data_IF_643126157451
#
_entry.id   IF_643126157451
#
_cell.length_a   1.000
_cell.length_b   1.000
_cell.length_c   1.000
_cell.angle_alpha   90.00
_cell.angle_beta   90.00
_cell.angle_gamma   90.00
#
_symmetry.space_group_name_H-M   'P 1'
#
loop_
_entity.id
_entity.type
_entity.pdbx_description
1 polymer ?
#
# COMPACT_ATOMS: atom_id res chain seq x y z
N UNK A 1 6.08 8.18 -0.77
CA UNK A 1 4.03 8.31 -0.84
C UNK A 1 4.13 9.37 -1.89
N UNK A 2 3.19 8.71 -2.78
CA UNK A 2 3.33 9.37 -4.08
C UNK A 2 3.43 10.91 -4.26
N UNK A 3 4.14 11.57 -4.84
CA UNK A 3 4.76 12.82 -5.31
C UNK A 3 4.64 13.25 -6.48
N UNK A 4 4.86 14.19 -7.24
CA UNK A 4 4.40 14.73 -8.56
C UNK A 4 5.69 13.94 -9.02
N UNK A 5 7.08 13.40 -8.52
CA UNK A 5 8.09 12.88 -8.87
C UNK A 5 7.39 11.77 -9.41
N UNK A 6 7.31 11.19 -8.57
CA UNK A 6 6.58 9.54 -8.40
C UNK A 6 6.17 8.93 -9.96
N UNK A 7 4.68 10.61 -9.79
CA UNK A 7 3.67 10.21 -11.33
C UNK A 7 4.87 10.97 -12.74
N UNK A 8 5.38 11.46 -12.47
CA UNK A 8 6.45 11.68 -13.65
C UNK A 8 7.65 10.94 -14.07
N UNK A 9 7.71 9.62 -13.21
CA UNK A 9 8.90 8.81 -13.93
C UNK A 9 7.84 7.58 -13.52
N UNK A 10 6.56 7.22 -13.35
CA UNK A 10 5.71 6.56 -13.54
C UNK A 10 5.06 6.31 -15.09
N UNK A 11 4.96 8.02 -15.49
CA UNK A 11 4.53 8.31 -16.97
C UNK A 11 6.18 8.05 -17.89
N UNK A 12 7.35 8.54 -17.29
CA UNK A 12 8.32 8.40 -17.82
C UNK A 12 8.70 6.83 -18.40
N UNK A 13 8.87 5.96 -17.40
CA UNK A 13 8.47 4.65 -17.14
C UNK A 13 7.34 4.00 -18.70
N UNK A 14 6.42 4.16 -18.42
CA UNK A 14 5.38 3.91 -19.01
C UNK A 14 5.98 4.17 -20.88
N UNK A 15 5.69 5.51 -20.93
CA UNK A 15 6.15 6.09 -22.33
C UNK A 15 7.34 5.37 -22.91
N UNK A 16 8.56 5.05 -22.18
CA UNK A 16 9.71 4.55 -22.36
C UNK A 16 9.24 3.41 -23.11
N UNK A 17 8.08 2.42 -21.79
CA UNK A 17 7.84 1.08 -23.04
C UNK A 17 6.81 0.95 -23.91
N UNK A 18 6.76 2.29 -24.25
CA UNK A 18 5.21 2.33 -25.20
C UNK A 18 6.62 2.96 -26.80
N UNK A 19 7.50 3.59 -26.31
CA UNK A 19 8.50 4.12 -28.14
C UNK A 19 9.60 2.48 -28.01
N UNK A 20 9.77 2.39 -26.73
CA UNK A 20 11.08 0.78 -26.97
C UNK A 20 10.09 -0.48 -26.85
N UNK A 21 9.27 -0.86 -26.94
CA UNK A 21 8.67 -1.99 -26.87
C UNK A 21 9.24 -3.11 -26.57
N UNK A 22 10.65 -3.29 -27.13
CA UNK A 22 11.34 -4.54 -26.90
C UNK A 22 12.81 -4.26 -25.85
N UNK A 23 12.66 -3.08 -25.27
CA UNK A 23 13.48 -2.16 -24.29
C UNK A 23 14.40 -1.60 -25.43
N UNK A 24 15.06 -0.47 -24.32
CA UNK A 24 15.55 0.80 -24.62
C UNK A 24 16.83 0.51 -25.52
N UNK A 25 17.77 -0.65 -25.88
CA UNK A 25 18.68 -1.76 -26.30
C UNK A 25 18.08 -1.36 -27.81
N UNK A 26 16.94 -1.50 -28.14
CA UNK A 26 16.69 -2.22 -29.61
C UNK A 26 15.92 -0.43 -30.45
N UNK A 27 15.21 -1.05 -31.34
CA UNK A 27 15.30 0.33 -32.17
C UNK A 27 13.73 0.87 -31.68
N UNK A 28 13.52 2.55 -31.81
CA UNK A 28 12.50 2.62 -31.27
C UNK A 28 11.38 2.62 -31.96
N UNK A 29 10.08 2.63 -32.12
CA UNK A 29 9.11 2.66 -33.23
C UNK A 29 8.89 3.61 -34.03
N UNK A 30 10.07 4.57 -34.36
CA UNK A 30 10.31 5.34 -34.93
C UNK A 30 11.72 4.79 -35.70
N UNK A 31 12.25 4.19 -34.90
CA UNK A 31 13.11 3.47 -36.01
C UNK A 31 14.80 4.46 -35.70
N UNK A 32 14.48 5.85 -35.10
CA UNK A 32 15.21 6.81 -34.62
C UNK A 32 15.28 6.54 -33.01
N UNK A 33 16.34 7.14 -32.58
CA UNK A 33 16.57 7.33 -31.18
C UNK A 33 15.28 8.47 -30.54
N UNK A 34 14.86 7.98 -29.70
CA UNK A 34 13.76 8.85 -28.89
C UNK A 34 14.10 8.94 -27.42
N UNK A 35 13.95 10.79 -26.56
CA UNK A 35 14.24 10.33 -25.44
C UNK A 35 13.29 10.68 -25.09
N UNK A 36 12.84 10.60 -23.04
CA UNK A 36 11.44 10.64 -22.71
C UNK A 36 12.17 10.59 -21.41
N UNK A 37 11.38 11.89 -21.02
CA UNK A 37 12.17 12.64 -19.92
C UNK A 37 11.04 13.38 -19.13
N UNK A 38 11.04 13.36 -17.89
CA UNK A 38 10.29 14.62 -17.02
C UNK A 38 11.03 16.02 -17.55
N UNK A 39 10.06 17.12 -17.10
CA UNK A 39 10.40 18.26 -17.12
C UNK A 39 10.20 18.78 -18.87
N UNK A 40 10.71 20.45 -19.01
CA UNK A 40 10.16 20.84 -20.42
C UNK A 40 12.02 20.62 -20.99
N UNK A 41 11.48 20.34 -22.39
CA UNK A 41 13.07 20.31 -22.91
C UNK A 41 14.04 21.51 -22.84
N UNK A 42 15.33 21.21 -22.89
CA UNK A 42 16.03 22.21 -22.79
C UNK A 42 16.30 22.70 -24.69
N UNK A 43 15.94 23.75 -25.05
CA UNK A 43 15.68 24.16 -26.34
C UNK A 43 16.93 23.47 -27.56
N UNK A 44 18.03 24.27 -26.40
CA UNK A 44 19.60 24.33 -27.52
C UNK A 44 19.46 22.49 -27.61
N UNK A 45 19.24 21.88 -26.72
CA UNK A 45 19.41 20.54 -27.06
C UNK A 45 18.69 19.56 -27.59
N UNK A 46 17.52 20.37 -27.62
CA UNK A 46 16.35 19.94 -28.41
C UNK A 46 16.22 19.88 -29.78
N UNK A 47 17.16 21.28 -30.17
CA UNK A 47 17.18 21.78 -31.49
C UNK A 47 18.68 20.85 -32.18
N UNK A 48 19.47 20.37 -31.27
CA UNK A 48 20.40 19.74 -31.68
C UNK A 48 20.60 17.95 -32.12
N UNK A 49 19.01 17.44 -31.09
CA UNK A 49 19.03 16.34 -31.53
C UNK A 49 17.94 16.02 -32.74
N UNK A 50 17.14 17.08 -32.58
CA UNK A 50 15.98 17.09 -33.80
C UNK A 50 17.14 17.23 -35.01
N UNK A 51 17.66 18.06 -34.99
CA UNK A 51 18.77 17.96 -36.52
C UNK A 51 19.69 16.51 -36.49
N UNK A 52 19.68 15.89 -35.63
CA UNK A 52 20.33 14.84 -35.35
C UNK A 52 19.34 13.25 -35.53
N UNK A 53 17.54 13.83 -35.75
CA UNK A 53 17.26 12.73 -36.41
C UNK A 53 16.53 12.18 -35.08
N UNK A 54 16.60 12.69 -33.65
CA UNK A 54 16.13 12.20 -32.37
C UNK A 54 14.95 12.49 -31.88
N UNK A 55 13.92 12.24 -31.95
CA UNK A 55 12.99 12.99 -31.16
C UNK A 55 12.61 13.11 -29.90
N UNK A 56 11.67 13.56 -29.28
CA UNK A 56 11.87 14.10 -27.69
C UNK A 56 10.29 13.75 -27.36
N UNK A 57 10.36 12.96 -26.11
CA UNK A 57 8.89 13.30 -25.26
C UNK A 57 9.08 14.08 -23.95
N UNK A 58 8.78 14.70 -23.91
CA UNK A 58 8.62 15.65 -22.08
C UNK A 58 7.68 15.27 -21.60
N UNK A 59 7.21 15.29 -20.32
CA UNK A 59 6.35 15.30 -19.77
C UNK A 59 6.88 16.26 -18.81
N UNK A 60 5.69 17.10 -18.50
CA UNK A 60 5.45 18.32 -18.12
C UNK A 60 4.32 18.56 -16.81
N UNK A 61 4.21 18.96 -15.60
CA UNK A 61 3.44 18.88 -14.87
C UNK A 61 2.79 20.33 -15.02
N UNK A 62 1.55 20.29 -15.47
CA UNK A 62 1.47 22.08 -15.84
C UNK A 62 0.43 22.84 -14.36
N UNK A 63 1.17 24.04 -14.01
CA UNK A 63 0.79 24.48 -13.00
C UNK A 63 -0.61 25.02 -13.07
N UNK A 64 -1.25 25.22 -14.03
CA UNK A 64 -2.44 25.96 -14.74
C UNK A 64 -4.18 25.22 -14.10
N UNK A 65 -3.33 23.80 -13.52
CA UNK A 65 -5.14 22.56 -13.51
C UNK A 65 -4.69 21.86 -12.15
N UNK A 66 -4.41 22.21 -11.17
CA UNK A 66 -4.45 21.77 -9.98
C UNK A 66 -5.82 21.55 -9.30
N UNK A 67 -6.03 20.59 -9.41
CA UNK A 67 -7.09 20.16 -8.05
C UNK A 67 -7.28 19.70 -6.72
N UNK A 68 -7.75 20.32 -5.80
CA UNK A 68 -7.65 19.03 -4.76
C UNK A 68 -8.97 18.04 -4.69
N UNK A 69 -8.94 17.05 -4.83
CA UNK A 69 -10.53 16.22 -5.02
C UNK A 69 -11.14 15.62 -4.24
N UNK A 70 -10.31 15.63 -2.81
CA UNK A 70 -10.56 15.94 -1.39
C UNK A 70 -10.00 15.98 -0.60
N UNK A 71 -10.22 17.01 0.75
CA UNK A 71 -9.48 17.52 1.44
C UNK A 71 -9.50 17.21 3.36
N UNK A 72 -10.61 16.34 3.05
CA UNK A 72 -11.18 15.14 4.28
C UNK A 72 -9.86 14.15 4.35
N UNK A 73 -9.71 14.07 5.69
CA UNK A 73 -8.87 12.64 6.14
C UNK A 73 -10.02 11.51 5.81
N UNK A 74 -9.42 10.44 5.22
CA UNK A 74 -10.16 9.24 5.35
C UNK A 74 -10.09 8.63 6.62
N UNK A 75 -11.31 7.96 6.80
CA UNK A 75 -10.90 6.48 8.04
C UNK A 75 -9.65 5.78 7.73
N UNK A 76 -8.83 5.06 8.78
CA UNK A 76 -7.54 4.51 8.52
C UNK A 76 -8.71 2.52 8.37
N UNK A 77 -7.39 2.16 7.08
CA UNK A 77 -8.17 1.05 5.99
C UNK A 77 -6.66 0.22 6.55
N UNK A 78 -6.72 -1.51 6.49
CA UNK A 78 -5.76 -2.03 7.03
C UNK A 78 -4.96 -1.95 5.08
N UNK A 79 -3.79 -1.46 5.27
CA UNK A 79 -3.08 -1.75 4.40
C UNK A 79 -2.34 -2.81 4.20
N UNK A 80 -1.98 -3.71 5.19
CA UNK A 80 -0.94 -5.13 5.87
C UNK A 80 -1.39 -5.61 6.15
N UNK A 81 -2.23 -6.85 6.14
CA UNK A 81 -2.97 -7.63 7.50
C UNK A 81 -1.13 -7.90 8.68
N UNK A 82 -1.59 -8.37 9.94
CA UNK A 82 -0.81 -8.85 10.81
C UNK A 82 -0.48 -10.37 10.26
N UNK A 83 0.94 -10.58 10.10
CA UNK A 83 1.67 -11.67 9.61
C UNK A 83 1.80 -12.51 11.00
N UNK A 84 1.18 -13.44 11.52
CA UNK A 84 1.29 -13.96 12.78
C UNK A 84 1.92 -15.32 12.32
N UNK A 85 2.99 -15.49 12.74
CA UNK A 85 4.36 -16.68 12.43
C UNK A 85 4.39 -17.53 14.01
N UNK A 86 3.58 -17.38 15.02
CA UNK A 86 2.81 -18.08 16.12
C UNK A 86 1.20 -18.60 15.69
N UNK A 87 1.24 -19.87 16.49
CA UNK A 87 -0.16 -20.21 16.16
C UNK A 87 -0.41 -20.95 17.25
N UNK A 88 -2.17 -21.10 17.96
CA UNK A 88 -2.41 -22.06 19.15
C UNK A 88 -2.95 -22.92 18.23
N UNK A 89 -3.40 -24.57 18.84
CA UNK A 89 -4.12 -24.79 18.41
C UNK A 89 -4.77 -26.09 19.45
N UNK A 90 -6.41 -25.75 19.86
CA UNK A 90 -6.87 -26.73 20.61
C UNK A 90 -7.60 -28.04 20.28
N UNK A 91 -7.09 -28.75 20.84
CA UNK A 91 -7.29 -30.22 21.24
C UNK A 91 -8.08 -30.94 22.60
N UNK A 92 -9.34 -30.64 22.51
CA UNK A 92 -10.49 -31.26 23.58
C UNK A 92 -9.74 -30.45 24.79
N UNK A 93 -8.74 -30.74 26.19
CA UNK A 93 -8.14 -29.87 26.85
C UNK A 93 -6.94 -29.31 27.17
N UNK A 94 -6.26 -29.15 25.63
CA UNK A 94 -4.84 -28.88 25.28
C UNK A 94 -4.83 -28.03 24.26
N UNK A 95 -4.01 -27.35 24.73
CA UNK A 95 -3.58 -25.92 23.64
C UNK A 95 -2.07 -26.31 23.53
N UNK A 96 -1.92 -26.28 21.85
CA UNK A 96 -0.68 -26.45 21.59
C UNK A 96 0.15 -25.03 21.06
N UNK A 97 0.87 -24.96 21.28
CA UNK A 97 2.08 -23.71 20.54
C UNK A 97 2.57 -24.02 19.68
N UNK A 98 2.61 -23.75 18.58
CA UNK A 98 3.23 -23.77 17.34
C UNK A 98 4.20 -22.85 16.22
N UNK A 99 5.07 -23.17 15.60
CA UNK A 99 5.22 -21.88 15.25
C UNK A 99 6.61 -21.21 15.17
N UNK A 100 7.10 -20.31 14.68
CA UNK A 100 8.53 -19.53 15.30
C UNK A 100 8.00 -18.07 15.73
N UNK A 101 8.94 -18.03 16.84
CA UNK A 101 8.43 -16.42 17.50
C UNK A 101 9.20 -15.91 16.83
N UNK A 102 8.06 -14.39 16.60
CA UNK A 102 8.77 -13.52 16.00
C UNK A 102 7.86 -12.26 16.99
N UNK A 103 8.65 -10.81 17.37
CA UNK A 103 8.01 -9.99 17.83
C UNK A 103 7.70 -8.81 16.85
N UNK A 104 6.90 -7.99 17.52
CA UNK A 104 5.68 -8.04 18.33
C UNK A 104 4.52 -9.25 18.20
N UNK A 105 4.53 -9.62 19.09
CA UNK A 105 3.11 -11.18 18.86
C UNK A 105 2.38 -10.95 20.23
N UNK A 106 1.49 -11.35 20.74
CA UNK A 106 0.97 -11.49 21.56
C UNK A 106 -0.18 -13.19 21.24
N UNK A 107 0.34 -13.17 22.61
CA UNK A 107 -0.93 -14.83 22.61
C UNK A 107 -2.02 -14.53 23.53
N UNK A 108 -3.40 -15.21 23.08
CA UNK A 108 -4.01 -15.24 24.43
C UNK A 108 -4.57 -16.56 24.18
N UNK A 109 -5.02 -17.19 25.79
CA UNK A 109 -6.15 -18.60 26.07
C UNK A 109 -7.04 -17.67 26.56
N UNK A 110 -8.41 -17.74 26.04
CA UNK A 110 -10.14 -17.53 26.75
C UNK A 110 -10.11 -18.99 27.11
N UNK A 111 -10.42 -18.97 28.59
CA UNK A 111 -10.91 -20.41 28.92
C UNK A 111 -12.27 -19.81 29.90
N UNK A 112 -13.16 -20.66 29.91
CA UNK A 112 -14.95 -20.25 30.36
C UNK A 112 -15.07 -18.61 30.70
N UNK A 113 -15.07 -18.10 29.75
CA UNK A 113 -14.97 -16.77 29.79
C UNK A 113 -13.66 -15.78 30.46
N UNK A 114 -12.79 -16.12 30.51
CA UNK A 114 -11.82 -15.23 31.05
C UNK A 114 -10.26 -15.43 30.07
N UNK A 115 -10.09 -14.07 29.77
CA UNK A 115 -9.08 -14.04 29.03
C UNK A 115 -7.36 -14.25 29.73
N UNK A 116 -6.37 -14.79 29.60
CA UNK A 116 -5.33 -14.44 29.64
C UNK A 116 -3.95 -14.63 28.56
N UNK A 117 -3.38 -13.29 28.85
CA UNK A 117 -2.52 -12.98 27.34
C UNK A 117 -1.66 -13.00 27.77
N UNK A 118 -0.52 -13.27 27.04
CA UNK A 118 1.01 -12.97 26.94
C UNK A 118 1.77 -12.18 25.99
N UNK A 119 2.79 -11.59 26.17
CA UNK A 119 3.42 -10.68 25.32
C UNK A 119 4.36 -11.09 24.83
N UNK A 120 4.50 -11.89 23.99
CA UNK A 120 5.89 -12.65 22.90
C UNK A 120 6.85 -12.04 23.03
N UNK A 121 8.42 -12.21 23.89
CA UNK A 121 9.33 -12.34 23.88
C UNK A 121 10.70 -12.67 23.11
N UNK A 122 11.80 -11.76 22.66
CA UNK A 122 12.39 -12.70 21.17
C UNK A 122 13.04 -13.58 21.69
N UNK A 123 13.19 -13.91 23.18
CA UNK A 123 14.02 -14.96 23.57
C UNK A 123 12.82 -15.87 24.03
N UNK A 124 11.59 -16.05 23.05
CA UNK A 124 10.77 -16.58 23.70
C UNK A 124 10.90 -18.10 23.22
N UNK A 125 10.72 -19.45 23.64
CA UNK A 125 10.32 -20.29 22.31
C UNK A 125 9.10 -20.66 22.72
N UNK A 126 7.96 -21.77 21.96
CA UNK A 126 6.64 -22.67 22.31
C UNK A 126 7.05 -23.20 23.78
N UNK A 127 8.08 -23.82 23.95
CA UNK A 127 7.89 -24.12 25.04
C UNK A 127 8.18 -23.02 26.52
N UNK A 128 8.33 -22.28 26.50
CA UNK A 128 8.45 -20.72 27.05
C UNK A 128 7.57 -20.03 27.04
N UNK A 129 6.73 -19.95 26.30
CA UNK A 129 5.16 -19.36 25.62
C UNK A 129 3.97 -20.49 26.04
N UNK A 130 3.86 -21.66 26.42
CA UNK A 130 3.48 -22.49 27.17
C UNK A 130 3.47 -22.13 28.45
N UNK A 131 4.74 -22.62 28.80
CA UNK A 131 4.64 -21.97 30.30
C UNK A 131 4.56 -20.66 31.01
N UNK A 132 4.37 -20.12 30.54
CA UNK A 132 3.77 -18.67 31.26
C UNK A 132 2.58 -18.22 30.87
N UNK A 133 1.92 -19.31 29.61
CA UNK A 133 0.42 -19.06 29.92
C UNK A 133 -0.73 -20.43 30.72
N UNK A 134 0.30 -20.79 30.94
CA UNK A 134 -0.32 -21.82 31.91
C UNK A 134 -0.40 -21.52 33.20
N UNK A 135 1.04 -20.96 33.80
CA UNK A 135 1.26 -19.99 35.31
C UNK A 135 0.08 -18.97 35.27
N UNK A 136 0.06 -18.51 34.21
CA UNK A 136 -1.41 -17.48 34.11
C UNK A 136 -2.80 -18.15 34.19
N UNK A 137 -2.99 -18.68 34.05
CA UNK A 137 -4.07 -19.82 33.57
C UNK A 137 -4.02 -20.57 35.62
N UNK A 138 -3.20 -20.79 35.87
CA UNK A 138 -2.80 -21.36 36.86
C UNK A 138 -3.37 -20.68 38.23
N UNK A 139 -3.31 -19.69 38.08
CA UNK A 139 -3.60 -18.31 39.08
C UNK A 139 -5.49 -18.55 39.42
N UNK A 140 -6.01 -19.46 38.62
CA UNK A 140 -7.67 -19.46 39.01
C UNK A 140 -8.12 -21.07 38.81
N UNK A 141 -7.11 -21.56 37.56
CA UNK A 141 -7.77 -22.80 37.88
C UNK A 141 -6.25 -23.83 37.54
N UNK A 142 -6.93 -25.27 38.00
CA UNK A 142 -5.43 -26.14 37.81
C UNK A 142 -5.11 -25.87 35.87
N UNK A 143 -4.21 -25.94 35.59
CA UNK A 143 -3.20 -25.28 34.31
C UNK A 143 -1.73 -26.34 34.23
N UNK A 144 -1.69 -27.17 33.46
CA UNK A 144 -0.13 -27.06 33.30
C UNK A 144 0.71 -27.36 31.84
N UNK A 145 1.55 -27.01 31.70
CA UNK A 145 2.80 -27.19 30.54
C UNK A 145 3.90 -28.15 30.67
N UNK A 146 3.67 -28.78 29.75
CA UNK A 146 4.79 -29.94 29.50
C UNK A 146 5.46 -29.71 27.66
N UNK A 147 6.34 -29.25 27.14
CA UNK A 147 7.09 -28.73 26.14
C UNK A 147 5.85 -27.36 25.55
N UNK A 148 5.58 -27.80 24.19
CA UNK A 148 4.42 -26.41 23.67
C UNK A 148 3.46 -26.83 23.88
N UNK A 149 2.98 -27.60 24.63
CA UNK A 149 1.74 -28.43 25.06
C UNK A 149 1.22 -27.56 26.65
N UNK A 150 -0.01 -26.68 26.60
CA UNK A 150 -0.83 -26.56 27.56
C UNK A 150 -2.16 -27.57 28.01
N UNK A 151 -2.04 -28.19 28.84
CA UNK A 151 -2.93 -28.51 29.92
C UNK A 151 -3.79 -28.46 30.70
N UNK A 152 -5.41 -28.06 30.22
CA UNK A 152 -6.24 -27.15 31.71
C UNK A 152 -7.70 -28.00 31.23
N UNK A 153 -7.36 -28.85 32.38
CA UNK A 153 -8.19 -30.34 32.63
C UNK A 153 -9.58 -29.41 33.62
N UNK A 154 -10.60 -29.84 32.81
CA UNK A 154 -12.00 -29.29 33.23
C UNK A 154 -12.44 -28.25 32.40
N UNK A 155 -11.68 -27.57 32.19
CA UNK A 155 -12.12 -26.71 31.21
C UNK A 155 -13.51 -27.17 30.07
N UNK A 156 -14.37 -26.35 29.92
CA UNK A 156 -15.70 -26.22 29.58
C UNK A 156 -15.65 -25.43 27.99
N UNK A 157 -14.91 -24.41 27.94
CA UNK A 157 -14.33 -23.64 26.68
C UNK A 157 -12.95 -23.11 26.75
N UNK A 158 -12.07 -23.32 25.37
CA UNK A 158 -11.09 -23.11 24.90
C UNK A 158 -10.97 -22.18 24.02
N UNK A 159 -10.52 -21.17 24.07
CA UNK A 159 -10.65 -20.45 22.71
C UNK A 159 -8.82 -19.79 22.66
N UNK A 160 -8.11 -20.08 21.84
CA UNK A 160 -6.59 -19.44 21.36
C UNK A 160 -6.81 -18.60 20.24
N UNK A 161 -5.90 -17.22 20.38
CA UNK A 161 -5.69 -16.54 20.04
C UNK A 161 -4.59 -15.81 19.41
N UNK A 162 -4.02 -15.46 17.89
CA UNK A 162 -2.88 -14.45 18.00
C UNK A 162 -2.86 -13.18 17.47
N UNK A 163 -2.45 -12.18 17.99
CA UNK A 163 -2.34 -11.31 17.94
C UNK A 163 -1.27 -11.14 17.54
N UNK A 164 -0.89 -10.07 15.89
CA UNK A 164 0.54 -9.43 15.79
C UNK A 164 0.39 -7.72 15.45
N UNK A 165 1.29 -7.68 15.05
CA UNK A 165 1.07 -6.35 13.98
C UNK A 165 1.03 -6.28 12.58
N UNK A 166 0.36 -5.28 12.27
CA UNK A 166 -0.46 -4.87 10.85
C UNK A 166 0.23 -3.40 10.67
N UNK A 167 -0.08 -3.14 9.47
CA UNK A 167 0.05 -1.68 8.91
C UNK A 167 -1.09 -1.46 8.91
N UNK A 168 -1.48 0.10 9.04
CA UNK A 168 -2.69 0.35 8.50
C UNK A 168 -2.13 1.73 7.56
N UNK A 169 -3.38 2.03 6.60
CA UNK A 169 -3.35 3.79 6.05
C UNK A 169 -4.50 4.58 5.61
N UNK A 170 -4.53 5.70 6.06
CA UNK A 170 -5.38 6.68 5.53
C UNK A 170 -5.02 7.68 4.31
N UNK A 171 -6.00 8.15 3.49
CA UNK A 171 -5.68 9.05 2.57
C UNK A 171 -5.70 10.28 3.77
N UNK A 172 -4.77 11.63 3.36
CA UNK A 172 -4.99 12.61 3.76
C UNK A 172 -4.78 14.16 2.74
N UNK A 173 -4.85 13.27 1.38
CA UNK A 173 -5.22 14.84 0.60
C UNK A 173 -5.35 13.75 -0.89
N UNK A 174 -6.31 14.31 -1.74
CA UNK A 174 -5.99 13.72 -3.06
C UNK A 174 -5.89 14.75 -3.81
N UNK A 175 -5.35 14.75 -5.36
CA UNK A 175 -4.78 16.00 -6.08
C UNK A 175 -5.31 15.52 -7.47
N UNK A 176 -5.80 16.25 -8.02
CA UNK A 176 -5.61 16.07 -9.79
C UNK A 176 -4.75 16.81 -10.27
N UNK A 177 -3.50 16.54 -10.89
CA UNK A 177 -2.71 17.07 -11.43
C UNK A 177 -2.88 17.07 -13.03
N UNK A 178 -2.76 17.89 -14.05
CA UNK A 178 -2.60 18.21 -15.56
C UNK A 178 -1.32 17.71 -15.93
N UNK A 179 -0.76 16.51 -16.71
CA UNK A 179 0.32 16.27 -17.31
C UNK A 179 0.65 16.98 -18.76
N UNK A 180 1.34 17.43 -19.43
CA UNK A 180 1.94 17.96 -20.65
C UNK A 180 2.62 16.55 -21.50
N UNK A 181 2.26 15.96 -21.89
CA UNK A 181 3.38 15.05 -22.59
C UNK A 181 3.25 15.18 -24.15
N UNK A 182 4.52 15.85 -24.64
CA UNK A 182 4.59 16.62 -25.87
C UNK A 182 5.72 16.08 -26.75
N UNK A 183 4.95 15.20 -27.77
CA UNK A 183 6.23 14.53 -28.50
C UNK A 183 6.34 15.49 -29.94
N UNK A 184 8.24 15.43 -29.63
CA UNK A 184 8.86 16.66 -30.10
C UNK A 184 9.76 16.10 -31.54
N UNK A 185 9.73 16.36 -32.49
CA UNK A 185 9.83 15.23 -33.67
C UNK A 185 10.63 16.75 -35.01
N UNK A 186 11.20 16.06 -35.78
CA UNK A 186 11.63 16.80 -37.03
C UNK A 186 10.66 16.45 -37.90
N UNK A 187 9.78 15.94 -37.90
CA UNK A 187 9.11 15.88 -38.63
C UNK A 187 7.54 15.35 -38.28
N UNK A 188 6.58 15.36 -39.52
CA UNK A 188 5.49 15.05 -39.00
C UNK A 188 5.07 14.06 -38.98
N UNK A 189 5.57 12.65 -39.39
CA UNK A 189 5.19 11.37 -39.78
C UNK A 189 6.08 10.66 -38.23
N UNK A 190 7.08 10.89 -37.53
CA UNK A 190 7.50 10.78 -36.54
C UNK A 190 6.75 11.04 -35.33
N UNK A 191 6.49 12.28 -35.65
CA UNK A 191 5.49 13.10 -34.24
C UNK A 191 4.52 12.57 -34.13
N UNK A 192 3.65 12.13 -35.46
CA UNK A 192 2.04 11.37 -35.33
C UNK A 192 2.15 10.20 -35.18
N UNK A 193 3.06 9.31 -35.09
CA UNK A 193 3.20 8.03 -34.48
C UNK A 193 3.71 7.45 -33.24
N UNK A 194 4.70 8.72 -32.46
CA UNK A 194 4.78 8.65 -31.41
C UNK A 194 3.64 8.94 -30.54
N UNK A 195 2.82 10.23 -30.79
CA UNK A 195 1.40 11.15 -30.14
C UNK A 195 0.78 9.89 -30.32
N UNK A 196 0.50 9.12 -31.50
CA UNK A 196 -0.81 8.33 -31.78
C UNK A 196 -0.63 6.85 -31.05
N UNK A 197 0.57 6.76 -30.87
CA UNK A 197 0.72 5.42 -30.15
C UNK A 197 1.04 5.70 -28.84
N UNK A 198 1.24 6.95 -27.92
CA UNK A 198 1.01 7.14 -26.83
C UNK A 198 0.02 7.54 -25.86
N UNK A 199 -0.98 7.96 -27.15
CA UNK A 199 -2.35 8.40 -26.49
C UNK A 199 -2.99 7.53 -26.49
N UNK A 200 -2.86 6.21 -27.79
CA UNK A 200 -3.50 4.90 -27.65
C UNK A 200 -3.37 4.07 -26.52
N UNK A 201 -1.85 3.92 -25.84
CA UNK A 201 -1.31 2.78 -24.70
C UNK A 201 -2.28 3.73 -23.48
N UNK A 202 -2.39 5.07 -23.45
CA UNK A 202 -2.87 6.04 -22.06
C UNK A 202 -4.10 6.19 -22.30
N UNK A 203 -4.78 5.98 -22.73
CA UNK A 203 -6.11 6.05 -23.60
C UNK A 203 -6.72 4.68 -22.62
N UNK A 204 -5.96 4.07 -22.84
CA UNK A 204 -6.60 2.08 -22.75
C UNK A 204 -5.92 2.13 -20.79
N UNK A 205 -5.46 3.17 -20.11
CA UNK A 205 -5.18 2.57 -18.97
C UNK A 205 -5.98 3.92 -17.67
N UNK A 206 -6.73 3.00 -16.97
CA UNK A 206 -7.21 3.76 -16.17
C UNK A 206 -6.93 4.25 -14.87
N UNK A 207 -6.06 3.43 -14.33
CA UNK A 207 -5.52 3.46 -13.19
C UNK A 207 -4.12 3.47 -13.87
N UNK A 208 -3.33 4.12 -13.61
CA UNK A 208 -1.48 4.40 -13.47
C UNK A 208 -1.20 4.07 -12.41
N UNK A 209 -0.30 3.04 -12.86
CA UNK A 209 0.04 2.15 -11.28
C UNK A 209 1.48 3.24 -10.51
N UNK A 210 1.33 3.44 -9.70
CA UNK A 210 2.81 3.89 -9.01
C UNK A 210 3.91 2.86 -8.05
N UNK A 211 4.72 3.39 -7.70
CA UNK A 211 4.90 2.57 -6.24
C UNK A 211 4.50 2.03 -5.23
N UNK A 212 3.68 2.70 -4.44
CA UNK A 212 2.63 2.73 -3.57
C UNK A 212 1.19 2.84 -3.70
N UNK A 213 0.67 2.88 -4.89
CA UNK A 213 -0.40 3.04 -4.72
C UNK A 213 -1.21 2.86 -6.28
N UNK A 214 -2.59 2.96 -6.91
CA UNK A 214 -3.19 3.30 -8.36
C UNK A 214 -3.78 5.09 -8.39
N UNK A 215 -3.21 5.57 -9.72
CA UNK A 215 -3.77 6.82 -9.88
C UNK A 215 -4.57 7.03 -10.47
N UNK A 216 -5.42 7.40 -10.77
CA UNK A 216 -6.85 7.39 -11.67
C UNK A 216 -6.27 8.11 -13.02
N UNK A 217 -6.34 8.26 -14.17
CA UNK A 217 -5.76 8.61 -15.52
C UNK A 217 -6.43 9.30 -16.87
N UNK A 218 -6.90 10.06 -16.66
CA UNK A 218 -7.73 10.51 -17.66
C UNK A 218 -7.35 11.60 -18.93
N UNK A 219 -7.29 11.23 -20.09
CA UNK A 219 -7.55 12.21 -21.07
C UNK A 219 -7.80 13.42 -21.19
N UNK A 220 -7.96 14.74 -21.15
CA UNK A 220 -8.58 16.09 -21.11
C UNK A 220 -8.26 16.71 -22.43
N UNK A 221 -7.34 16.68 -23.17
CA UNK A 221 -7.39 17.19 -24.75
C UNK A 221 -5.86 17.17 -24.95
N UNK A 222 -5.82 17.68 -26.98
CA UNK A 222 -4.48 17.93 -26.96
C UNK A 222 -4.39 19.02 -27.47
N UNK A 223 -3.38 19.00 -28.39
CA UNK A 223 -2.95 20.15 -29.52
C UNK A 223 -2.03 19.79 -29.92
N UNK A 224 -1.88 20.18 -31.30
CA UNK A 224 -0.60 20.02 -32.26
C UNK A 224 -0.42 21.75 -33.16
N UNK A 225 1.00 21.70 -32.75
CA UNK A 225 1.63 23.05 -33.18
C UNK A 225 2.97 22.53 -33.99
N UNK A 226 3.22 23.23 -35.39
CA UNK A 226 4.36 22.89 -35.98
C UNK A 226 4.83 24.15 -36.40
N UNK A 227 6.11 24.55 -35.89
CA UNK A 227 7.34 25.60 -36.04
C UNK A 227 7.51 24.97 -37.39
N UNK A 228 7.26 25.15 -38.27
CA UNK A 228 8.18 25.13 -39.80
C UNK A 228 9.07 26.04 -39.79
N UNK A 229 9.15 27.21 -39.35
CA UNK A 229 10.50 27.91 -39.65
C UNK A 229 11.84 27.28 -38.52
N UNK A 230 11.62 26.90 -37.58
CA UNK A 230 12.46 25.97 -36.34
C UNK A 230 12.40 24.69 -37.05
N UNK A 231 11.60 24.12 -37.86
CA UNK A 231 11.95 22.45 -38.30
C UNK A 231 11.36 21.64 -37.06
N UNK A 232 10.78 22.13 -35.87
CA UNK A 232 10.10 21.56 -34.99
C UNK A 232 8.59 21.40 -34.98
N UNK A 233 8.40 20.06 -35.11
CA UNK A 233 6.78 19.18 -35.09
C UNK A 233 6.31 18.87 -33.82
N UNK A 234 5.11 19.59 -32.87
CA UNK A 234 5.16 18.84 -32.27
C UNK A 234 3.41 18.93 -31.54
N UNK A 235 3.16 18.28 -30.80
CA UNK A 235 1.74 17.13 -30.25
C UNK A 235 1.93 16.78 -28.87
N UNK A 236 1.06 17.67 -28.47
CA UNK A 236 0.98 17.54 -26.84
C UNK A 236 -0.65 17.01 -26.53
N UNK A 237 -0.35 16.12 -25.55
CA UNK A 237 -1.65 15.79 -25.03
C UNK A 237 -1.55 15.26 -23.64
N UNK A 238 -3.08 16.29 -22.90
CA UNK A 238 -2.85 16.77 -21.65
C UNK A 238 -3.71 15.71 -21.03
N UNK A 239 -3.09 15.08 -19.72
CA UNK A 239 -3.59 13.71 -19.13
C UNK A 239 -3.71 14.47 -18.03
N UNK A 240 -4.99 14.08 -17.13
CA UNK A 240 -5.26 14.49 -15.80
C UNK A 240 -4.93 13.31 -15.12
N UNK A 241 -4.10 13.20 -14.20
CA UNK A 241 -3.30 12.51 -12.92
C UNK A 241 -4.02 12.57 -11.44
N UNK A 242 -5.41 11.64 -11.28
CA UNK A 242 -5.46 11.98 -9.60
C UNK A 242 -4.97 10.85 -9.01
N UNK A 243 -4.26 11.68 -7.55
CA UNK A 243 -3.72 10.55 -6.87
C UNK A 243 -3.94 10.72 -5.57
N UNK A 244 -3.90 10.14 -4.32
CA UNK A 244 -3.61 10.53 -2.83
C UNK A 244 -2.23 10.42 -2.41
N UNK A 245 -2.26 11.11 -1.41
CA UNK A 245 -1.28 11.37 -0.24
C UNK A 245 -1.60 10.22 0.86
N UNK A 246 -1.11 9.46 0.94
CA UNK A 246 -1.44 8.09 2.17
C UNK A 246 -0.50 8.49 3.19
N UNK A 247 -0.66 8.27 4.40
CA UNK A 247 0.11 8.67 5.57
C UNK A 247 -0.09 6.73 6.10
N UNK A 248 0.57 6.14 6.41
CA UNK A 248 0.61 4.56 6.87
C UNK A 248 1.11 4.82 8.78
N UNK A 249 1.16 4.05 9.43
CA UNK A 249 1.13 3.90 10.35
C UNK A 249 0.83 2.42 10.95
N UNK A 250 1.46 2.23 12.41
CA UNK A 250 1.44 0.77 12.93
C UNK A 250 0.29 0.43 13.52
N UNK A 251 -0.25 -0.69 13.71
CA UNK A 251 -1.19 -1.55 14.42
C UNK A 251 -1.32 -2.55 14.84
N UNK A 252 -2.11 -2.77 16.15
CA UNK A 252 -1.65 -3.87 16.71
C UNK A 252 -3.21 -4.68 16.91
N UNK A 253 -3.37 -5.85 16.46
CA UNK A 253 -4.09 -6.69 16.05
C UNK A 253 -5.18 -6.54 17.65
N UNK A 254 -6.10 -6.43 17.81
CA UNK A 254 -7.41 -7.50 19.08
C UNK A 254 -7.57 -8.48 19.46
N UNK A 255 -6.67 -8.80 19.83
CA UNK A 255 -6.49 -10.37 19.94
C UNK A 255 -8.26 -10.82 20.90
N UNK A 256 -8.06 -10.24 22.10
CA UNK A 256 -9.62 -10.04 22.81
C UNK A 256 -10.01 -8.81 23.47
N UNK A 257 -11.15 -8.43 23.83
CA UNK A 257 -11.77 -7.30 24.39
C UNK A 257 -11.76 -7.95 26.01
N UNK A 258 -11.64 -7.15 27.29
CA UNK A 258 -12.33 -7.78 28.84
C UNK A 258 -13.10 -6.36 28.89
N UNK A 259 -14.02 -6.38 29.46
CA UNK A 259 -14.68 -5.20 30.08
C UNK A 259 -14.96 -5.62 31.39
N UNK A 260 -14.37 -4.57 32.08
CA UNK A 260 -14.94 -4.40 33.90
C UNK A 260 -16.23 -3.73 34.21
N UNK A 261 -16.92 -4.35 34.46
CA UNK A 261 -18.65 -3.51 34.54
C UNK A 261 -18.42 -3.72 36.21
N UNK A 262 -18.74 -2.50 36.91
CA UNK A 262 -18.65 -2.21 38.29
C UNK A 262 -20.06 -2.12 38.67
N UNK A 263 -20.95 -2.71 39.07
CA UNK A 263 -22.10 -2.21 39.26
C UNK A 263 -22.17 -1.61 40.88
N UNK A 264 -22.19 -0.18 41.17
CA UNK A 264 -22.30 0.57 42.80
C UNK A 264 -23.19 -0.04 43.78
N UNK A 265 -22.89 -0.07 44.68
CA UNK A 265 -23.58 -0.21 46.13
C UNK A 265 -25.31 -0.63 45.80
N UNK A 266 -25.62 -1.75 45.10
CA UNK A 266 -27.25 -1.62 45.50
C UNK A 266 -28.00 -1.58 46.59
N UNK A 267 -28.48 -1.33 47.37
CA UNK A 267 -28.99 -1.20 48.46
C UNK A 267 -29.74 -2.52 48.86
N UNK A 268 -29.84 -3.03 47.87
CA UNK A 268 -30.31 -4.61 48.57
C UNK A 268 -29.90 -5.93 47.34
N UNK A 269 -28.74 -6.76 48.30
CA UNK A 269 -28.37 -8.34 47.21
C UNK A 269 -27.30 -8.01 46.81
N UNK A 270 -26.05 -9.09 47.39
CA UNK A 270 -25.05 -9.37 46.90
C UNK A 270 -25.11 -9.81 45.86
N UNK A 271 -24.86 -9.82 44.83
CA UNK A 271 -25.01 -11.09 43.50
C UNK A 271 -23.24 -10.56 43.44
N UNK A 272 -22.42 -11.96 43.05
CA UNK A 272 -21.34 -11.65 42.70
C UNK A 272 -21.11 -10.94 41.05
N UNK A 273 -19.71 -10.33 41.13
CA UNK A 273 -19.10 -9.81 40.13
C UNK A 273 -19.23 -10.39 38.69
N UNK A 274 -19.63 -10.35 37.97
CA UNK A 274 -19.60 -11.22 36.57
C UNK A 274 -18.99 -10.10 35.45
N UNK A 275 -17.46 -10.89 35.30
CA UNK A 275 -16.44 -10.49 33.99
C UNK A 275 -17.72 -11.04 32.89
N UNK A 276 -17.76 -9.82 31.84
CA UNK A 276 -18.32 -10.81 29.91
C UNK A 276 -16.78 -10.33 29.52
N UNK A 277 -16.65 -10.84 28.99
CA UNK A 277 -15.81 -11.50 27.68
C UNK A 277 -16.23 -11.10 26.20
N UNK A 278 -15.46 -10.49 25.34
CA UNK A 278 -16.39 -10.52 24.08
C UNK A 278 -15.42 -11.19 22.97
#
# INVERSE_FOLDING_TARGET
MADLSDVSNALVTLITGVVYPNGTSQPSITGNPVVVYSGWPNMTQLKTDLQANKAHVSIFPTTSHQRHANTAFSDWTVATPPANTLALSVTAQTVMVNGTVSTPQNVVLLVDGRAYAYAVQASDTPASIATALATLVAVDRPATAADSSITIPNATYISARVGGIGTVQRETRRQERTFLISAWANGAAPRDLIAGKVDAVLSGIVRLTLPDQGAALRYKRGHQYDDLTNGIYRRDLRYAVEYATIVTDTAYQIATGVENVTAGAAMDGQFPVRTLVQ
#
